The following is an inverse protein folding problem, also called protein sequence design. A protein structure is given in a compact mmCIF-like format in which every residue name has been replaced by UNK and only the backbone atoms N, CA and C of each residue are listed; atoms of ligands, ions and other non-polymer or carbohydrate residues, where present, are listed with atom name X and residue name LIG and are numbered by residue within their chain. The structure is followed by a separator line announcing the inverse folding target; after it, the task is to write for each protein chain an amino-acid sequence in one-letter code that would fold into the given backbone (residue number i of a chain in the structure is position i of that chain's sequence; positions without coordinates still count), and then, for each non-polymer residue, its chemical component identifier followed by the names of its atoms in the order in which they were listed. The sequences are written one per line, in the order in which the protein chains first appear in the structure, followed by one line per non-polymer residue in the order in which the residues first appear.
data_IF_142791721831
#
_entry.id   IF_142791721831
#
_cell.length_a   1.000
_cell.length_b   1.000
_cell.length_c   1.000
_cell.angle_alpha   90.00
_cell.angle_beta   90.00
_cell.angle_gamma   90.00
#
_symmetry.space_group_name_H-M   'P 1'
#
loop_
_entity.id
_entity.type
_entity.pdbx_description
1 polymer ?
#
# COMPACT_ATOMS: atom_id res chain seq x y z
N UNK A 1 43.45 32.37 37.35
CA UNK A 1 41.87 32.46 36.38
C UNK A 1 41.53 33.00 35.23
N UNK A 2 42.11 33.81 34.52
CA UNK A 2 41.70 34.73 33.55
C UNK A 2 42.35 33.33 32.19
N UNK A 3 43.65 33.44 32.39
CA UNK A 3 43.74 32.26 30.99
C UNK A 3 43.19 30.72 30.94
N UNK A 4 42.59 30.70 31.94
CA UNK A 4 41.71 28.98 32.12
C UNK A 4 40.40 29.32 31.22
N UNK A 5 39.79 30.86 31.48
CA UNK A 5 38.76 31.15 30.60
C UNK A 5 38.76 31.07 28.98
N UNK A 6 40.20 31.45 28.86
CA UNK A 6 40.40 31.69 27.09
C UNK A 6 40.81 30.49 26.59
N UNK A 7 41.35 29.44 27.27
CA UNK A 7 41.40 28.36 26.89
C UNK A 7 40.06 27.29 26.54
N UNK A 8 39.29 27.42 27.64
CA UNK A 8 37.76 27.07 27.07
C UNK A 8 37.00 27.30 25.82
N UNK A 9 37.30 28.94 25.34
CA UNK A 9 36.99 29.25 24.29
C UNK A 9 37.07 28.90 23.34
N UNK A 10 38.87 28.69 23.20
CA UNK A 10 39.27 28.04 22.04
C UNK A 10 38.61 26.65 21.67
N UNK A 11 38.61 25.68 22.36
CA UNK A 11 38.24 24.31 22.43
C UNK A 11 36.77 24.23 21.87
N UNK A 12 35.74 24.90 22.66
CA UNK A 12 34.30 25.55 21.44
C UNK A 12 34.42 25.35 20.54
N UNK A 13 35.17 26.65 20.17
CA UNK A 13 35.52 27.07 18.69
C UNK A 13 36.06 26.10 17.71
N UNK A 14 36.66 25.38 17.91
CA UNK A 14 37.82 24.47 17.19
C UNK A 14 36.37 23.18 16.91
N UNK A 15 35.46 22.46 17.72
CA UNK A 15 34.49 21.89 17.81
C UNK A 15 33.27 22.13 16.81
N UNK A 16 33.45 23.30 16.43
CA UNK A 16 31.87 23.59 15.38
C UNK A 16 32.88 23.41 14.25
N UNK A 17 33.42 23.07 13.96
CA UNK A 17 34.06 22.96 12.31
C UNK A 17 34.28 21.17 11.52
N UNK A 18 33.42 20.41 12.45
CA UNK A 18 33.67 19.21 12.09
C UNK A 18 32.24 19.33 11.14
N UNK A 19 32.28 19.17 10.00
CA UNK A 19 31.26 19.06 9.19
C UNK A 19 31.41 17.77 8.81
N UNK A 20 30.41 17.04 9.77
CA UNK A 20 30.59 15.76 9.62
C UNK A 20 29.21 15.47 8.21
N UNK A 21 29.72 14.85 7.36
CA UNK A 21 28.92 14.83 5.97
C UNK A 21 28.08 14.20 6.42
N UNK A 22 26.25 15.12 7.06
CA UNK A 22 25.42 14.36 7.28
C UNK A 22 24.81 13.55 5.97
N UNK A 23 24.80 12.07 6.44
CA UNK A 23 24.17 11.13 5.47
C UNK A 23 22.94 11.16 4.37
N UNK A 24 23.21 12.11 3.82
CA UNK A 24 21.82 12.80 2.45
C UNK A 24 21.82 11.86 1.66
N UNK A 25 22.42 10.67 1.87
CA UNK A 25 22.53 9.18 0.55
C UNK A 25 21.22 8.34 0.56
N UNK A 26 20.00 8.65 1.37
CA UNK A 26 19.12 7.96 1.33
C UNK A 26 18.05 7.86 0.58
N UNK A 27 17.82 9.42 0.47
CA UNK A 27 16.13 10.01 0.31
C UNK A 27 15.49 10.05 -1.19
N UNK A 28 16.11 10.42 -2.30
CA UNK A 28 15.62 10.45 -3.46
C UNK A 28 15.34 9.26 -4.24
N UNK A 29 16.32 8.49 -3.70
CA UNK A 29 16.36 6.92 -4.71
C UNK A 29 15.14 5.80 -3.84
N UNK A 30 15.71 5.78 -2.58
CA UNK A 30 14.71 5.29 -1.55
C UNK A 30 12.96 5.45 -1.93
N UNK A 31 12.80 6.98 -1.88
CA UNK A 31 11.56 7.57 -2.33
C UNK A 31 10.72 6.98 -3.70
N UNK A 32 11.80 7.25 -4.56
CA UNK A 32 11.61 7.01 -6.17
C UNK A 32 10.77 5.30 -6.12
N UNK A 33 11.64 4.94 -5.42
CA UNK A 33 11.34 3.41 -5.54
C UNK A 33 10.07 2.91 -4.76
N UNK A 34 9.82 3.67 -3.71
CA UNK A 34 8.71 3.22 -3.14
C UNK A 34 7.39 4.17 -3.63
N UNK A 35 7.58 5.02 -4.58
CA UNK A 35 6.81 5.57 -4.90
C UNK A 35 6.27 4.51 -6.26
N UNK A 36 7.35 3.95 -7.33
CA UNK A 36 6.95 2.95 -7.97
C UNK A 36 6.23 1.81 -7.40
N UNK A 37 6.55 0.88 -6.19
CA UNK A 37 6.03 0.34 -5.53
C UNK A 37 4.75 0.45 -5.13
N UNK A 38 4.25 1.24 -4.87
CA UNK A 38 2.75 2.21 -4.71
C UNK A 38 1.87 1.77 -5.79
N UNK A 39 2.07 2.53 -6.51
CA UNK A 39 1.97 2.65 -8.54
C UNK A 39 1.25 0.94 -8.26
N UNK A 40 2.32 0.21 -8.39
CA UNK A 40 2.33 -1.30 -8.80
C UNK A 40 1.52 -1.95 -7.98
N UNK A 41 1.39 -1.90 -7.08
CA UNK A 41 0.51 -2.48 -5.85
C UNK A 41 -0.73 -2.12 -5.86
N UNK A 42 -1.46 -1.09 -6.51
CA UNK A 42 -2.42 -0.57 -6.76
C UNK A 42 -3.01 -0.91 -7.93
N UNK A 43 -2.19 -1.03 -9.34
CA UNK A 43 -2.43 -1.50 -10.47
C UNK A 43 -2.88 -2.93 -9.72
N UNK A 44 -2.13 -4.02 -9.34
CA UNK A 44 -2.51 -5.33 -9.49
C UNK A 44 -3.63 -5.22 -8.29
N UNK A 45 -3.87 -4.48 -7.21
CA UNK A 45 -4.85 -4.96 -6.76
C UNK A 45 -6.39 -4.59 -7.17
N UNK A 46 -6.22 -3.23 -8.21
CA UNK A 46 -7.30 -3.23 -9.21
C UNK A 46 -7.82 -4.44 -10.59
N UNK A 47 -6.80 -4.82 -10.96
CA UNK A 47 -6.37 -5.58 -11.87
C UNK A 47 -6.77 -7.18 -11.16
N UNK A 48 -6.63 -7.78 -10.22
CA UNK A 48 -7.08 -8.75 -8.73
C UNK A 48 -8.64 -8.51 -9.01
N UNK A 49 -8.84 -7.39 -8.63
CA UNK A 49 -10.82 -7.02 -8.43
C UNK A 49 -11.08 -7.41 -9.53
N UNK A 50 -11.12 -6.97 -10.75
CA UNK A 50 -11.37 -7.14 -12.16
C UNK A 50 -11.50 -8.36 -12.57
N UNK A 51 -9.96 -9.15 -12.48
CA UNK A 51 -9.98 -10.78 -12.75
C UNK A 51 -10.99 -11.66 -12.01
N UNK A 52 -11.31 -11.52 -11.01
CA UNK A 52 -12.19 -11.77 -9.63
C UNK A 52 -13.39 -11.63 -10.20
N UNK A 53 -13.81 -10.52 -10.66
CA UNK A 53 -15.43 -10.35 -10.83
C UNK A 53 -15.65 -11.06 -12.37
N UNK A 54 -14.84 -10.85 -13.19
CA UNK A 54 -14.92 -11.55 -14.52
C UNK A 54 -14.63 -13.19 -14.32
N UNK A 55 -13.97 -13.63 -13.49
CA UNK A 55 -14.30 -14.74 -13.04
C UNK A 55 -15.40 -15.61 -12.89
N UNK A 56 -16.21 -14.74 -12.37
CA UNK A 56 -17.37 -15.11 -11.32
C UNK A 56 -18.57 -14.47 -12.32
N UNK A 57 -18.20 -13.83 -13.58
CA UNK A 57 -19.22 -13.01 -14.36
C UNK A 57 -20.50 -12.26 -13.69
N UNK A 58 -19.74 -11.51 -13.08
CA UNK A 58 -19.91 -10.16 -12.20
C UNK A 58 -20.02 -8.91 -13.46
N UNK A 59 -20.92 -8.10 -13.69
CA UNK A 59 -20.79 -7.23 -14.27
C UNK A 59 -20.31 -6.25 -13.74
N UNK A 60 -19.11 -5.55 -14.19
CA UNK A 60 -19.13 -4.18 -13.25
C UNK A 60 -18.44 -2.71 -14.49
N UNK A 61 -18.27 -1.87 -13.49
CA UNK A 61 -17.43 -0.83 -14.37
C UNK A 61 -16.47 -0.39 -13.55
N UNK A 62 -15.68 0.56 -14.35
CA UNK A 62 -14.33 1.35 -13.72
C UNK A 62 -13.98 2.83 -13.61
N UNK A 63 -13.35 3.17 -13.50
CA UNK A 63 -12.58 4.00 -13.21
C UNK A 63 -11.82 4.02 -14.35
N UNK A 64 -11.31 5.37 -15.05
CA UNK A 64 -10.06 5.78 -16.07
C UNK A 64 -8.40 5.36 -15.20
N UNK A 65 -8.61 4.89 -14.00
CA UNK A 65 -7.38 4.40 -13.20
C UNK A 65 -7.46 3.05 -13.07
N UNK A 66 -8.83 2.30 -13.60
CA UNK A 66 -8.83 0.70 -13.32
C UNK A 66 -9.30 0.17 -11.96
N UNK A 67 -10.13 1.35 -11.02
CA UNK A 67 -10.98 1.76 -9.90
C UNK A 67 -12.23 0.56 -10.21
N UNK A 68 -13.06 -0.13 -9.60
CA UNK A 68 -14.26 -0.77 -9.47
C UNK A 68 -14.83 0.00 -9.05
N UNK A 69 -15.90 0.96 -9.74
CA UNK A 69 -16.56 1.64 -8.57
C UNK A 69 -17.95 1.24 -8.99
N UNK A 70 -18.77 0.41 -10.23
CA UNK A 70 -19.89 -0.11 -9.72
C UNK A 70 -20.33 -1.17 -9.98
N UNK A 71 -20.83 -2.18 -9.57
CA UNK A 71 -21.38 -3.61 -9.91
C UNK A 71 -22.84 -3.61 -10.28
N UNK A 72 -23.37 -4.42 -11.14
CA UNK A 72 -24.97 -4.96 -11.60
C UNK A 72 -24.95 -6.47 -10.94
N UNK A 73 -26.01 -5.74 -10.19
CA UNK A 73 -26.87 -7.48 -9.17
C UNK A 73 -27.93 -6.99 -8.97
N UNK A 74 -28.56 -8.52 -9.91
CA UNK A 74 -29.30 -8.38 -9.98
C UNK A 74 -29.85 -7.64 -11.65
N UNK A 75 -30.81 -6.46 -11.61
CA UNK A 75 -30.70 -5.58 -12.61
C UNK A 75 -30.63 -4.40 -12.15
N UNK A 76 -29.92 -3.72 -10.71
CA UNK A 76 -29.14 -2.43 -10.37
C UNK A 76 -28.16 -2.24 -10.48
N UNK A 77 -27.42 -1.40 -10.63
CA UNK A 77 -26.25 -0.81 -10.43
C UNK A 77 -26.34 -0.47 -9.18
N UNK A 78 -24.96 -0.93 -8.36
CA UNK A 78 -24.73 -0.22 -7.21
C UNK A 78 -23.36 0.03 -7.01
N UNK A 79 -23.12 1.91 -6.75
CA UNK A 79 -22.23 2.10 -6.60
C UNK A 79 -21.38 1.69 -5.17
N UNK A 80 -19.92 1.57 -5.76
CA UNK A 80 -18.73 1.05 -4.83
C UNK A 80 -17.95 2.33 -4.24
N UNK A 81 -18.17 2.50 -2.72
CA UNK A 81 -17.31 3.74 -1.96
C UNK A 81 -16.13 3.33 -1.55
N UNK A 82 -15.77 1.84 -1.74
CA UNK A 82 -14.73 0.84 -0.76
C UNK A 82 -14.87 -0.77 -0.87
N UNK A 83 -13.49 -1.02 -1.38
CA UNK A 83 -12.87 -2.37 -1.56
C UNK A 83 -12.33 -2.99 -0.80
N UNK A 84 -12.56 -3.97 0.02
CA UNK A 84 -11.25 -4.52 1.13
C UNK A 84 -11.12 -5.71 0.56
N UNK A 85 -9.86 -6.39 0.63
CA UNK A 85 -9.61 -7.73 0.47
C UNK A 85 -8.51 -8.03 1.32
N UNK A 86 -9.65 -9.53 1.76
CA UNK A 86 -8.53 -10.03 2.88
C UNK A 86 -8.36 -11.41 2.78
N UNK A 87 -7.02 -11.52 2.56
CA UNK A 87 -6.33 -13.20 2.41
C UNK A 87 -6.85 -13.90 3.32
N UNK A 88 -6.80 -15.15 2.90
CA UNK A 88 -7.61 -16.26 3.59
C UNK A 88 -6.01 -17.13 3.34
N UNK A 89 -5.94 -17.29 4.67
CA UNK A 89 -4.13 -18.11 4.53
C UNK A 89 -4.62 -19.67 5.75
N UNK A 90 -3.39 -20.19 5.52
CA UNK A 90 -3.97 -21.92 5.72
C UNK A 90 -2.70 -21.71 6.21
N UNK A 91 -2.60 -22.42 7.40
CA UNK A 91 -1.32 -22.72 8.48
C UNK A 91 -0.73 -24.40 7.71
N UNK A 92 0.43 -24.31 7.35
CA UNK A 92 1.19 -25.54 6.84
C UNK A 92 2.27 -26.01 7.93
N UNK A 93 2.91 -26.65 7.69
CA UNK A 93 4.11 -27.50 8.51
C UNK A 93 5.25 -26.93 8.82
N UNK A 94 5.44 -25.97 7.30
CA UNK A 94 6.84 -25.06 7.41
C UNK A 94 6.73 -23.52 6.45
N UNK A 95 5.11 -23.46 7.07
CA UNK A 95 4.73 -21.92 6.56
C UNK A 95 3.11 -21.59 6.43
N UNK A 96 2.73 -20.49 5.67
CA UNK A 96 1.43 -19.72 5.69
C UNK A 96 1.85 -19.84 4.12
N UNK A 97 0.15 -20.28 3.90
CA UNK A 97 -0.27 -20.26 2.25
C UNK A 97 -1.62 -19.14 2.09
N UNK A 98 -1.41 -18.75 1.29
CA UNK A 98 -2.72 -18.06 1.01
C UNK A 98 -3.26 -19.06 -0.22
N UNK A 99 -5.07 -19.51 0.38
CA UNK A 99 -5.36 -20.44 -0.19
C UNK A 99 -6.77 -19.41 -1.23
N UNK A 100 -6.75 -18.28 -0.63
CA UNK A 100 -7.94 -17.73 -1.38
C UNK A 100 -8.01 -15.78 -0.94
N UNK A 101 -9.27 -15.19 -1.19
CA UNK A 101 -9.83 -13.88 -0.45
C UNK A 101 -10.68 -13.75 -0.87
N UNK A 102 -11.14 -13.15 0.40
CA UNK A 102 -12.50 -12.37 1.01
C UNK A 102 -12.72 -10.97 -0.01
N UNK A 103 -13.44 -10.68 -0.26
CA UNK A 103 -13.46 -9.55 -0.96
C UNK A 103 -14.79 -8.66 -0.52
N UNK A 104 -14.69 -7.43 0.00
CA UNK A 104 -15.31 -6.36 0.44
C UNK A 104 -15.96 -5.74 -0.01
N UNK A 105 -17.29 -5.35 -1.15
CA UNK A 105 -17.40 -3.71 -1.54
C UNK A 105 -18.35 -3.49 -0.19
N UNK A 106 -18.22 -2.30 0.16
CA UNK A 106 -18.99 -1.49 0.29
C UNK A 106 -19.79 -0.31 -0.41
N UNK A 107 -20.71 -0.29 -0.01
CA UNK A 107 -21.35 0.36 -0.81
C UNK A 107 -22.33 1.62 0.44
N UNK A 108 -23.63 2.29 -0.13
CA UNK A 108 -23.87 3.23 0.71
C UNK A 108 -25.03 3.13 1.32
N UNK A 109 -25.75 1.83 1.27
CA UNK A 109 -26.35 1.35 2.60
C UNK A 109 -26.07 -0.58 2.90
N UNK A 110 -25.06 -1.06 2.24
CA UNK A 110 -24.33 -1.90 2.56
C UNK A 110 -23.22 -2.58 2.04
N UNK A 111 -22.76 -3.85 3.00
CA UNK A 111 -22.15 -4.43 2.60
C UNK A 111 -21.78 -5.58 1.86
N UNK A 112 -21.73 -5.81 0.67
CA UNK A 112 -21.61 -6.80 -1.12
C UNK A 112 -19.96 -7.61 0.09
N UNK A 113 -20.22 -9.32 -0.05
CA UNK A 113 -19.08 -9.95 0.31
C UNK A 113 -18.79 -11.15 -0.87
N UNK A 114 -17.68 -11.57 -1.47
CA UNK A 114 -17.57 -12.45 -2.53
C UNK A 114 -16.10 -13.27 -1.95
N UNK A 115 -16.32 -14.07 -1.63
CA UNK A 115 -15.19 -15.08 -1.23
C UNK A 115 -14.42 -15.68 -2.96
N UNK A 116 -12.92 -15.97 -2.77
CA UNK A 116 -12.63 -16.09 -4.29
C UNK A 116 -11.15 -17.55 -4.09
N UNK A 117 -11.27 -18.30 -4.22
CA UNK A 117 -9.86 -18.90 -4.45
C UNK A 117 -8.84 -18.61 -5.78
N UNK A 118 -8.95 -17.49 -6.23
CA UNK A 118 -8.03 -16.98 -6.81
C UNK A 118 -7.50 -16.46 -6.21
N UNK A 119 -5.80 -16.07 -6.17
CA UNK A 119 -4.60 -15.47 -5.97
C UNK A 119 -4.35 -14.43 -6.53
N UNK A 120 -3.78 -12.79 -5.87
CA UNK A 120 -2.97 -12.06 -6.50
C UNK A 120 -1.64 -12.56 -7.14
N UNK A 121 -1.57 -12.22 -8.14
CA UNK A 121 0.04 -12.29 -8.81
C UNK A 121 0.80 -10.72 -9.22
#
# INVERSE_FOLDING_TARGET
MRHLAFMLCAIIFLSGLVDTPWAYGETYGQLRALNRRAVTVILQRNDFVARVLRTYDIQYQNTKEGVVNRLLIGNNWIDINRIEIVPLMLEEEHGVRVTGHEIFFYTKDNILHLASELTIR
#
